data_IF_991316112914
#
_entry.id   IF_991316112914
#
_cell.length_a   1.000
_cell.length_b   1.000
_cell.length_c   1.000
_cell.angle_alpha   90.00
_cell.angle_beta   90.00
_cell.angle_gamma   90.00
#
_symmetry.space_group_name_H-M   'P 1'
#
loop_
_entity.id
_entity.type
_entity.pdbx_description
1 polymer ?
#
# COMPACT_ATOMS: atom_id res chain seq x y z
N UNK A 1 38.30 -23.40 18.10
CA UNK A 1 37.01 -22.11 17.39
C UNK A 1 36.64 -23.08 16.58
N UNK A 2 35.03 -23.16 17.59
CA UNK A 2 33.49 -23.61 16.91
C UNK A 2 32.86 -22.77 15.57
N UNK A 3 32.48 -23.29 14.12
CA UNK A 3 32.03 -22.41 13.76
C UNK A 3 30.52 -22.06 13.99
N UNK A 4 29.93 -21.12 13.68
CA UNK A 4 28.57 -20.54 13.68
C UNK A 4 27.69 -21.78 13.19
N UNK A 5 26.90 -22.43 14.16
CA UNK A 5 25.77 -23.07 13.22
C UNK A 5 24.52 -22.12 12.06
N UNK A 6 24.85 -21.69 11.30
CA UNK A 6 23.30 -21.26 10.78
C UNK A 6 22.37 -21.44 10.83
N UNK A 7 21.04 -21.57 11.00
CA UNK A 7 19.82 -22.58 11.14
C UNK A 7 19.78 -22.94 9.53
N UNK A 8 19.41 -23.97 9.01
CA UNK A 8 18.79 -24.25 7.37
C UNK A 8 18.13 -23.27 7.10
N UNK A 9 17.91 -22.17 5.59
CA UNK A 9 17.38 -21.45 5.81
C UNK A 9 15.40 -22.26 5.29
N UNK A 10 14.46 -22.13 6.10
CA UNK A 10 13.45 -22.28 6.27
C UNK A 10 12.70 -21.71 4.56
N UNK A 11 12.34 -23.05 3.92
CA UNK A 11 11.93 -22.70 2.46
C UNK A 11 10.43 -22.19 3.01
N UNK A 12 9.83 -21.36 2.35
CA UNK A 12 8.53 -20.72 2.73
C UNK A 12 7.93 -21.62 1.90
N UNK A 13 6.64 -21.98 2.33
CA UNK A 13 5.66 -23.08 1.28
C UNK A 13 5.20 -22.57 0.23
N UNK A 14 4.87 -23.28 -0.55
CA UNK A 14 4.02 -22.61 -1.89
C UNK A 14 2.59 -21.75 -1.14
N UNK A 15 2.47 -22.55 -0.39
CA UNK A 15 1.09 -21.97 0.54
C UNK A 15 1.26 -20.66 1.53
N UNK A 16 2.34 -20.78 2.04
CA UNK A 16 3.27 -19.47 2.16
C UNK A 16 3.21 -18.38 1.20
N UNK A 17 4.09 -18.98 0.09
CA UNK A 17 3.70 -17.61 -1.23
C UNK A 17 2.96 -17.09 -1.35
N UNK A 18 1.86 -18.36 -1.87
CA UNK A 18 0.51 -17.72 -2.15
C UNK A 18 -0.36 -17.22 -1.70
N UNK A 19 -0.63 -17.22 0.02
CA UNK A 19 -1.00 -16.30 1.03
C UNK A 19 -0.43 -15.28 0.95
N UNK A 20 0.88 -15.00 1.03
CA UNK A 20 1.35 -13.89 0.89
C UNK A 20 1.91 -12.90 -0.53
N UNK A 21 1.52 -13.94 -1.69
CA UNK A 21 1.44 -13.07 -3.13
C UNK A 21 -0.98 -12.84 -2.97
N UNK A 22 -1.30 -13.67 -2.28
CA UNK A 22 -2.90 -13.45 -2.40
C UNK A 22 -3.10 -12.45 -1.22
N UNK A 23 -2.35 -12.01 -0.14
CA UNK A 23 -2.27 -10.80 0.49
C UNK A 23 -1.49 -9.56 0.04
N UNK A 24 -0.18 -9.93 -0.45
CA UNK A 24 0.31 -8.60 -1.12
C UNK A 24 -0.69 -8.00 -2.36
N UNK A 25 -1.32 -9.03 -3.02
CA UNK A 25 -1.85 -8.22 -4.03
C UNK A 25 -3.10 -7.67 -4.07
N UNK A 26 -4.01 -7.81 -2.71
CA UNK A 26 -5.71 -7.55 -2.69
C UNK A 26 -5.57 -6.12 -2.33
N UNK A 27 -5.30 -4.92 -2.86
CA UNK A 27 -5.03 -3.90 -3.75
C UNK A 27 -3.97 -3.05 -3.75
N UNK A 28 -2.92 -2.65 -4.58
CA UNK A 28 -1.92 -2.13 -4.59
C UNK A 28 -2.91 -0.61 -4.53
N UNK A 29 -2.71 0.29 -3.80
CA UNK A 29 -3.29 1.86 -3.94
C UNK A 29 -2.72 2.53 -5.07
N UNK A 30 -4.05 3.01 -5.44
CA UNK A 30 -3.94 4.06 -6.54
C UNK A 30 -2.96 5.31 -6.62
N UNK A 31 -1.95 5.36 -7.07
CA UNK A 31 -1.13 6.51 -6.77
C UNK A 31 -1.52 7.89 -7.70
N UNK A 32 -1.61 9.00 -6.68
CA UNK A 32 -1.83 10.31 -7.16
C UNK A 32 -0.09 11.37 -6.84
N UNK A 33 -0.14 11.87 -7.74
CA UNK A 33 1.07 13.17 -7.88
C UNK A 33 0.20 14.26 -6.78
N UNK A 34 1.04 14.31 -5.82
CA UNK A 34 0.26 15.72 -5.57
C UNK A 34 0.73 17.26 -5.97
N UNK A 35 1.94 17.28 -6.92
CA UNK A 35 2.06 18.10 -7.73
C UNK A 35 1.23 17.95 -9.31
N UNK A 36 0.72 17.24 -9.54
CA UNK A 36 -0.39 17.00 -10.74
C UNK A 36 -1.72 16.14 -10.48
N UNK A 37 -2.50 16.76 -9.46
CA UNK A 37 -3.55 16.21 -9.08
C UNK A 37 -4.40 15.76 -10.51
N UNK A 38 -4.64 14.37 -10.29
CA UNK A 38 -5.48 13.41 -10.70
C UNK A 38 -6.91 13.46 -9.83
N UNK A 39 -7.77 14.65 -10.34
CA UNK A 39 -9.40 14.46 -9.77
C UNK A 39 -10.22 13.57 -10.42
N UNK A 40 -10.19 12.59 -11.63
CA UNK A 40 -10.88 12.03 -11.65
C UNK A 40 -10.28 10.18 -11.00
N UNK A 41 -9.11 9.98 -11.01
CA UNK A 41 -8.64 8.90 -10.15
C UNK A 41 -8.99 8.93 -8.71
N UNK A 42 -9.12 10.01 -7.94
CA UNK A 42 -8.98 10.62 -6.79
C UNK A 42 -10.39 9.77 -6.19
N UNK A 43 -12.06 10.60 -6.87
CA UNK A 43 -13.13 10.49 -7.20
C UNK A 43 -13.35 8.55 -7.51
N UNK A 44 -12.89 8.16 -8.21
CA UNK A 44 -13.29 6.85 -8.68
C UNK A 44 -12.41 6.29 -7.56
N UNK A 45 -11.37 6.01 -7.22
CA UNK A 45 -10.89 5.38 -6.22
C UNK A 45 -11.76 5.82 -4.93
N UNK A 46 -12.26 6.72 -4.04
CA UNK A 46 -13.23 7.01 -3.10
C UNK A 46 -14.24 6.47 -3.51
N UNK A 47 -15.08 6.18 -4.52
CA UNK A 47 -16.19 5.61 -4.73
C UNK A 47 -16.13 4.31 -4.90
N UNK A 48 -14.61 3.39 -5.04
CA UNK A 48 -14.37 2.15 -4.79
C UNK A 48 -14.11 1.56 -3.55
N UNK A 49 -13.86 2.36 -2.47
CA UNK A 49 -13.50 1.85 -1.37
C UNK A 49 -12.52 1.71 -1.55
N UNK A 50 -11.38 2.36 -2.66
CA UNK A 50 -9.79 1.80 -3.01
C UNK A 50 -8.92 2.44 -1.90
N UNK A 51 -7.49 1.63 -1.89
CA UNK A 51 -6.34 3.00 -1.29
C UNK A 51 -5.80 4.04 -2.49
N UNK A 52 -5.69 4.76 -1.45
CA UNK A 52 -4.96 5.99 -2.28
C UNK A 52 -3.51 6.13 -1.65
N UNK A 53 -2.32 6.19 -2.66
CA UNK A 53 -1.38 6.68 -2.11
C UNK A 53 -1.04 8.11 -2.96
N UNK A 54 -0.60 9.13 -2.01
CA UNK A 54 -0.04 10.34 -2.40
C UNK A 54 1.16 10.60 -2.36
N UNK A 55 2.14 10.82 -3.58
CA UNK A 55 3.37 11.11 -3.38
C UNK A 55 3.78 12.43 -4.03
N UNK A 56 4.85 13.27 -4.02
CA UNK A 56 5.15 14.05 -4.31
C UNK A 56 6.32 13.92 -5.34
N UNK A 57 5.80 14.23 -6.81
CA UNK A 57 7.18 13.96 -7.31
C UNK A 57 8.29 14.95 -7.85
N UNK A 58 8.03 16.64 -7.05
CA UNK A 58 8.56 17.35 -6.49
C UNK A 58 9.86 16.62 -5.38
N UNK A 59 9.73 16.57 -4.36
CA UNK A 59 10.25 15.69 -2.79
C UNK A 59 10.33 14.40 -2.92
N UNK A 60 11.19 13.76 -4.10
CA UNK A 60 11.13 12.42 -4.24
C UNK A 60 11.96 11.78 -2.52
N UNK A 61 12.74 12.48 -1.95
CA UNK A 61 12.87 12.08 -0.63
C UNK A 61 11.84 12.24 0.34
N UNK A 62 10.92 12.84 -0.08
CA UNK A 62 9.62 12.97 0.95
C UNK A 62 8.87 11.20 0.69
N UNK A 63 8.50 10.27 1.90
CA UNK A 63 8.07 8.96 1.64
C UNK A 63 6.57 9.06 1.23
N UNK A 64 5.83 8.92 0.65
CA UNK A 64 4.50 8.71 0.26
C UNK A 64 3.34 8.70 1.28
N UNK A 65 1.98 9.05 1.00
CA UNK A 65 1.29 8.99 2.34
C UNK A 65 0.35 8.10 1.66
N UNK A 66 -0.08 6.71 2.45
CA UNK A 66 -0.86 6.11 2.11
C UNK A 66 -2.36 5.82 2.74
N UNK A 67 -3.26 6.83 2.05
CA UNK A 67 -4.76 6.77 2.91
C UNK A 67 -5.53 5.09 2.67
N UNK A 68 -6.20 4.94 3.78
CA UNK A 68 -6.80 3.35 4.15
C UNK A 68 -8.09 4.04 4.05
N UNK A 69 -9.16 3.07 3.91
CA UNK A 69 -10.92 3.04 3.74
C UNK A 69 -10.82 4.13 4.93
N UNK A 70 -10.50 4.08 6.22
CA UNK A 70 -10.72 4.52 7.28
C UNK A 70 -10.48 6.21 7.03
N UNK A 71 -9.28 6.23 6.83
CA UNK A 71 -9.48 7.65 6.28
C UNK A 71 -9.71 7.96 5.02
N UNK A 72 -10.20 7.70 4.32
CA UNK A 72 -10.97 7.88 2.85
C UNK A 72 -12.39 7.79 3.55
N UNK A 73 -12.88 7.40 4.49
CA UNK A 73 -14.82 7.49 4.89
C UNK A 73 -14.49 8.97 5.83
N UNK A 74 -13.31 9.04 6.61
CA UNK A 74 -13.14 10.21 7.50
C UNK A 74 -13.18 11.46 5.90
N UNK A 75 -12.64 11.57 5.29
CA UNK A 75 -12.50 12.40 3.67
C UNK A 75 -14.03 12.56 3.34
N UNK A 76 -14.74 11.60 3.56
CA UNK A 76 -16.38 11.48 2.77
C UNK A 76 -17.13 12.07 4.04
N UNK A 77 -16.83 12.04 5.13
CA UNK A 77 -17.66 12.65 6.72
C UNK A 77 -18.98 11.44 6.38
N UNK A 78 -18.24 10.43 6.35
CA UNK A 78 -19.00 9.47 6.81
C UNK A 78 -18.66 8.84 8.52
N UNK A 79 -17.79 9.02 9.00
CA UNK A 79 -17.18 8.45 9.85
C UNK A 79 -16.71 10.10 10.89
N UNK A 80 -17.69 10.19 12.16
CA UNK A 80 -17.13 11.39 12.87
C UNK A 80 -16.56 11.46 14.24
#
# INVERSE_FOLDING_TARGET
MTPPISPPPAPLSDADRAAHEAGSYVRRPARVDMSNLNGPLIRETAASGGLLELHDSSRPDVAPIVLDDFLMAVMRGEIQ
#
